data_IF_426727912661
#
_entry.id   IF_426727912661
#
_cell.length_a   1.000
_cell.length_b   1.000
_cell.length_c   1.000
_cell.angle_alpha   90.00
_cell.angle_beta   90.00
_cell.angle_gamma   90.00
#
_symmetry.space_group_name_H-M   'P 1'
#
loop_
_entity.id
_entity.type
_entity.pdbx_description
1 polymer ?
#
# COMPACT_ATOMS: atom_id res chain seq x y z
N UNK A 1 -29.53 -11.33 12.36
CA UNK A 1 -28.34 -11.54 11.17
C UNK A 1 -29.64 -11.15 9.47
N UNK A 2 -30.69 -11.87 9.60
CA UNK A 2 -31.12 -12.04 8.12
C UNK A 2 -31.61 -10.33 7.73
N UNK A 3 -31.24 -9.43 8.76
CA UNK A 3 -31.83 -8.31 7.90
C UNK A 3 -30.78 -7.44 7.40
N UNK A 4 -29.40 -7.47 8.31
CA UNK A 4 -28.01 -7.47 7.49
C UNK A 4 -27.85 -7.61 6.15
N UNK A 5 -28.45 -8.97 5.98
CA UNK A 5 -27.51 -9.22 4.75
C UNK A 5 -28.32 -9.25 3.89
N UNK A 6 -29.63 -8.95 4.25
CA UNK A 6 -30.52 -8.43 2.92
C UNK A 6 -29.97 -6.68 2.46
N UNK A 7 -29.46 -6.06 3.82
CA UNK A 7 -29.00 -4.92 3.51
C UNK A 7 -27.62 -4.62 2.91
N UNK A 8 -26.89 -6.00 3.23
CA UNK A 8 -25.68 -6.40 2.42
C UNK A 8 -25.54 -6.53 0.89
N UNK A 9 -26.91 -7.28 0.88
CA UNK A 9 -27.20 -7.32 -0.97
C UNK A 9 -27.91 -6.50 -1.48
N UNK A 10 -28.58 -5.79 -0.43
CA UNK A 10 -28.81 -4.23 -1.34
C UNK A 10 -27.86 -3.32 -1.71
N UNK A 11 -26.33 -3.74 -1.36
CA UNK A 11 -25.35 -2.80 -1.43
C UNK A 11 -24.91 -3.34 -2.78
N UNK A 12 -24.78 -4.35 -3.12
CA UNK A 12 -24.30 -5.05 -4.39
C UNK A 12 -25.40 -4.89 -5.44
N UNK A 13 -26.23 -4.33 -6.07
CA UNK A 13 -27.30 -3.67 -6.63
C UNK A 13 -26.21 -3.90 -7.96
N UNK A 14 -27.35 -4.33 -9.43
CA UNK A 14 -26.76 -4.12 -10.39
C UNK A 14 -26.01 -2.98 -10.99
N UNK A 15 -25.60 -1.76 -10.68
CA UNK A 15 -24.97 -0.50 -10.86
C UNK A 15 -23.61 -0.89 -10.26
N UNK A 16 -23.66 -0.91 -9.03
CA UNK A 16 -22.21 -1.54 -8.38
C UNK A 16 -21.34 -3.07 -8.69
N UNK A 17 -21.93 -3.73 -9.01
CA UNK A 17 -21.53 -5.07 -9.30
C UNK A 17 -20.82 -4.67 -10.97
N UNK A 18 -21.49 -4.04 -11.80
CA UNK A 18 -21.16 -3.48 -13.35
C UNK A 18 -19.95 -2.55 -12.95
N UNK A 19 -20.00 -1.48 -11.65
CA UNK A 19 -18.86 -0.68 -11.64
C UNK A 19 -17.59 -1.40 -11.07
N UNK A 20 -18.09 -2.29 -10.37
CA UNK A 20 -16.72 -2.98 -9.90
C UNK A 20 -16.35 -3.81 -11.00
N UNK A 21 -16.74 -4.98 -11.55
CA UNK A 21 -16.07 -5.64 -12.92
C UNK A 21 -15.57 -4.80 -13.99
N UNK A 22 -16.25 -3.40 -14.02
CA UNK A 22 -15.74 -2.46 -15.17
C UNK A 22 -14.07 -1.87 -14.75
N UNK A 23 -14.11 -2.02 -13.03
CA UNK A 23 -13.09 -1.54 -12.79
C UNK A 23 -12.00 -2.79 -13.25
N UNK A 24 -12.18 -4.25 -12.38
CA UNK A 24 -11.44 -5.23 -12.37
C UNK A 24 -10.93 -5.45 -13.84
N UNK A 25 -12.08 -4.92 -14.69
CA UNK A 25 -11.30 -5.01 -16.33
C UNK A 25 -10.11 -4.17 -16.12
N UNK A 26 -10.21 -2.97 -16.13
CA UNK A 26 -9.46 -1.79 -16.69
C UNK A 26 -8.30 -2.12 -15.85
N UNK A 27 -8.57 -2.45 -14.24
CA UNK A 27 -7.15 -3.11 -13.65
C UNK A 27 -6.29 -3.80 -14.06
N UNK A 28 -6.55 -5.07 -14.67
CA UNK A 28 -6.56 -5.91 -15.62
C UNK A 28 -5.55 -5.37 -16.94
N UNK A 29 -6.19 -4.49 -17.73
CA UNK A 29 -5.94 -4.39 -19.14
C UNK A 29 -5.03 -3.32 -18.77
N UNK A 30 -5.06 -2.24 -17.76
CA UNK A 30 -3.68 -1.67 -17.40
C UNK A 30 -2.59 -2.46 -16.63
N UNK A 31 -2.80 -3.22 -15.87
CA UNK A 31 -1.73 -4.04 -15.53
C UNK A 31 -1.03 -4.82 -16.20
N UNK A 32 -1.48 -5.41 -17.54
CA UNK A 32 -0.72 -6.37 -18.63
C UNK A 32 -0.11 -5.72 -19.49
N UNK A 33 -0.52 -4.63 -19.86
CA UNK A 33 -0.38 -3.59 -20.65
C UNK A 33 0.73 -2.80 -20.49
N UNK A 34 1.17 -2.26 -18.84
CA UNK A 34 1.65 -1.67 -18.58
C UNK A 34 3.54 -2.67 -18.02
N UNK A 35 2.98 -3.86 -17.41
CA UNK A 35 4.02 -4.92 -17.44
C UNK A 35 4.67 -5.48 -18.94
N UNK A 36 3.45 -5.28 -19.66
CA UNK A 36 4.26 -5.72 -21.34
C UNK A 36 5.42 -4.33 -21.81
N UNK A 37 5.02 -3.32 -21.31
CA UNK A 37 6.10 -2.45 -22.37
C UNK A 37 6.93 -1.74 -21.53
N UNK A 38 7.41 -2.00 -20.02
CA UNK A 38 8.10 -1.52 -19.50
C UNK A 38 9.34 -2.43 -18.42
N UNK A 39 9.35 -3.95 -19.21
CA UNK A 39 10.23 -4.33 -18.80
C UNK A 39 10.96 -4.96 -19.62
N UNK A 40 12.43 -5.03 -19.27
CA UNK A 40 13.02 -5.84 -20.17
C UNK A 40 14.16 -6.07 -19.09
N UNK A 41 14.45 -7.32 -19.22
CA UNK A 41 15.66 -7.92 -18.36
C UNK A 41 16.40 -8.99 -19.07
N UNK A 42 17.92 -8.60 -18.80
CA UNK A 42 19.13 -9.12 -19.49
C UNK A 42 19.67 -9.96 -18.19
N UNK A 43 19.16 -11.27 -19.23
CA UNK A 43 19.57 -12.71 -18.37
C UNK A 43 21.64 -12.96 -18.23
N UNK A 44 21.86 -13.78 -17.37
CA UNK A 44 23.25 -13.72 -17.24
C UNK A 44 23.89 -14.44 -18.49
N UNK A 45 23.39 -14.94 -19.48
CA UNK A 45 23.96 -14.96 -20.56
C UNK A 45 24.56 -14.22 -21.74
N UNK A 46 23.23 -13.03 -21.07
CA UNK A 46 23.75 -11.47 -21.70
C UNK A 46 22.03 -11.68 -23.06
N UNK A 47 21.39 -12.55 -22.65
CA UNK A 47 19.71 -12.37 -23.47
C UNK A 47 18.82 -11.34 -23.16
N UNK A 48 18.45 -10.32 -23.89
CA UNK A 48 17.57 -9.61 -23.59
C UNK A 48 16.53 -9.96 -23.85
N UNK A 49 15.42 -9.91 -22.81
CA UNK A 49 14.15 -10.53 -22.69
C UNK A 49 13.11 -9.58 -22.31
N UNK A 50 11.94 -9.28 -23.31
CA UNK A 50 11.48 -8.13 -23.10
C UNK A 50 9.45 -8.86 -22.84
N UNK A 51 8.74 -7.72 -22.55
CA UNK A 51 7.54 -8.14 -22.28
C UNK A 51 7.23 -8.65 -21.26
N UNK A 52 6.14 -9.47 -20.85
CA UNK A 52 5.85 -10.14 -19.68
C UNK A 52 6.64 -11.40 -19.75
N UNK A 53 7.34 -11.78 -20.20
CA UNK A 53 8.33 -13.15 -20.31
C UNK A 53 9.57 -12.53 -19.60
N UNK A 54 9.71 -11.30 -19.59
CA UNK A 54 10.87 -10.88 -18.58
C UNK A 54 10.66 -11.41 -17.18
N UNK A 55 9.36 -10.78 -16.63
CA UNK A 55 8.79 -11.02 -15.25
C UNK A 55 9.02 -12.32 -14.80
N UNK A 56 8.85 -13.42 -15.98
CA UNK A 56 8.96 -14.85 -15.40
C UNK A 56 10.89 -15.30 -15.31
N UNK A 57 11.19 -14.82 -16.59
CA UNK A 57 12.59 -14.94 -16.32
C UNK A 57 13.44 -14.49 -15.46
N UNK A 58 13.36 -12.91 -14.90
CA UNK A 58 13.88 -12.26 -13.96
C UNK A 58 13.61 -13.27 -12.50
N UNK A 59 12.51 -13.82 -12.46
CA UNK A 59 11.76 -14.49 -11.50
C UNK A 59 12.65 -16.48 -11.16
N UNK A 60 12.79 -16.36 -12.02
CA UNK A 60 13.67 -17.99 -12.74
C UNK A 60 15.04 -17.50 -12.10
N UNK A 61 15.86 -16.50 -12.44
CA UNK A 61 16.91 -16.05 -12.34
C UNK A 61 17.18 -15.61 -10.93
N UNK A 62 16.48 -15.06 -10.04
CA UNK A 62 16.09 -14.78 -9.11
C UNK A 62 16.62 -15.93 -7.91
N UNK A 63 15.63 -16.95 -8.15
CA UNK A 63 15.80 -18.46 -7.54
C UNK A 63 17.23 -18.63 -7.11
N UNK A 64 18.04 -18.39 -8.20
CA UNK A 64 19.46 -18.80 -7.06
C UNK A 64 20.15 -17.65 -6.40
N UNK A 65 19.57 -16.36 -5.97
CA UNK A 65 19.80 -15.50 -5.25
C UNK A 65 18.88 -15.67 -3.92
N UNK A 66 18.43 -16.89 -3.96
CA UNK A 66 17.32 -17.36 -3.13
C UNK A 66 18.47 -17.76 -1.75
N UNK A 67 18.75 -17.15 -0.15
CA UNK A 67 19.59 -17.51 0.87
C UNK A 67 18.97 -17.02 1.53
N UNK A 68 20.59 -16.98 2.36
CA UNK A 68 20.41 -16.52 3.83
C UNK A 68 21.44 -15.54 3.83
N UNK A 69 22.04 -14.33 4.34
CA UNK A 69 22.83 -13.07 3.77
C UNK A 69 23.97 -13.90 4.78
N UNK A 70 24.71 -14.80 4.63
CA UNK A 70 25.74 -14.84 5.70
C UNK A 70 26.96 -14.55 4.88
N UNK A 71 28.36 -15.55 5.26
CA UNK A 71 29.71 -15.39 4.35
C UNK A 71 29.92 -15.97 3.27
N UNK A 72 28.94 -17.62 3.53
CA UNK A 72 28.98 -18.44 2.70
C UNK A 72 27.99 -17.97 1.61
N UNK A 73 27.10 -17.50 1.71
CA UNK A 73 26.09 -16.72 0.65
C UNK A 73 27.00 -15.86 -0.57
N UNK A 74 28.04 -15.21 0.52
CA UNK A 74 28.65 -14.00 -0.48
C UNK A 74 29.73 -14.66 -1.30
N UNK A 75 30.19 -15.74 -0.92
CA UNK A 75 31.18 -16.22 -1.61
C UNK A 75 30.59 -17.09 -2.81
N UNK A 76 29.51 -17.44 -2.66
CA UNK A 76 28.68 -17.79 -3.36
C UNK A 76 28.40 -17.40 -4.76
N UNK A 77 27.75 -15.24 -4.40
CA UNK A 77 27.59 -14.59 -4.84
C UNK A 77 29.02 -14.36 -5.83
N UNK A 78 30.15 -14.32 -5.25
CA UNK A 78 31.92 -14.14 -6.24
C UNK A 78 31.61 -14.55 -7.38
N UNK A 79 31.45 -16.13 -6.56
CA UNK A 79 31.98 -17.33 -7.76
C UNK A 79 31.28 -17.31 -8.75
N UNK A 80 29.71 -16.99 -8.42
CA UNK A 80 28.83 -17.11 -9.79
C UNK A 80 28.91 -15.89 -10.44
N UNK A 81 28.73 -15.22 -10.15
CA UNK A 81 28.80 -13.37 -10.94
C UNK A 81 30.13 -12.73 -10.90
N UNK A 82 31.23 -13.22 -10.37
CA UNK A 82 32.58 -12.35 -10.55
C UNK A 82 32.97 -12.21 -12.54
N UNK A 83 32.90 -13.36 -13.00
CA UNK A 83 32.75 -13.57 -14.63
C UNK A 83 32.07 -12.81 -15.06
N UNK A 84 30.87 -12.41 -15.31
CA UNK A 84 29.73 -12.59 -16.34
C UNK A 84 29.72 -10.82 -15.84
N UNK A 85 29.95 -10.22 -14.43
CA UNK A 85 29.56 -8.93 -14.58
C UNK A 85 31.10 -8.08 -15.29
N UNK A 86 32.22 -8.12 -15.30
CA UNK A 86 33.30 -7.59 -15.46
C UNK A 86 33.73 -6.85 -17.11
N UNK A 87 32.74 -7.52 -18.07
CA UNK A 87 32.67 -6.94 -19.33
C UNK A 87 31.08 -6.98 -20.02
N UNK A 88 29.93 -6.88 -19.29
CA UNK A 88 28.65 -6.51 -19.91
C UNK A 88 27.61 -5.54 -19.18
N UNK A 89 27.54 -5.12 -17.67
CA UNK A 89 27.33 -4.61 -17.17
C UNK A 89 27.13 -3.49 -16.54
N UNK A 90 27.57 -2.14 -17.22
CA UNK A 90 28.23 -1.45 -16.52
C UNK A 90 27.03 -0.01 -16.83
N UNK A 91 25.73 -0.91 -17.81
CA UNK A 91 24.60 -0.06 -17.77
C UNK A 91 23.69 -0.43 -16.96
N UNK A 92 24.00 -1.12 -15.14
CA UNK A 92 23.05 -1.30 -14.12
C UNK A 92 21.85 -0.18 -14.26
N UNK A 93 21.92 1.06 -14.64
CA UNK A 93 20.78 1.73 -14.04
C UNK A 93 19.48 1.33 -15.06
N UNK A 94 19.82 0.25 -15.87
CA UNK A 94 18.80 -0.32 -17.10
C UNK A 94 17.96 -1.71 -16.77
N UNK A 95 18.58 -1.99 -15.27
CA UNK A 95 17.82 -3.19 -15.08
C UNK A 95 17.70 -4.74 -14.36
N UNK A 96 18.90 -5.04 -14.79
CA UNK A 96 19.50 -6.01 -14.32
C UNK A 96 18.97 -7.12 -13.38
N UNK A 97 18.67 -6.08 -12.21
CA UNK A 97 18.28 -6.99 -10.81
C UNK A 97 17.28 -5.60 -10.25
N UNK A 98 16.45 -4.88 -11.13
CA UNK A 98 15.58 -3.93 -11.05
C UNK A 98 15.05 -3.92 -10.36
N UNK A 99 15.00 -4.66 -8.81
CA UNK A 99 14.05 -4.72 -8.00
C UNK A 99 14.46 -3.65 -6.52
N UNK A 100 13.80 -2.67 -6.14
CA UNK A 100 14.25 -2.12 -4.88
C UNK A 100 14.72 -3.18 -3.88
N UNK A 101 15.79 -2.99 -2.65
CA UNK A 101 15.66 -4.00 -1.77
C UNK A 101 17.03 -4.40 -1.57
N UNK A 102 17.95 -5.10 -0.44
CA UNK A 102 18.79 -5.52 -0.41
C UNK A 102 19.71 -5.96 -1.39
N UNK A 103 18.68 -6.67 -2.29
CA UNK A 103 19.55 -7.85 -3.40
C UNK A 103 19.79 -6.72 -4.11
N UNK A 104 19.39 -5.60 -4.74
CA UNK A 104 19.74 -4.91 -5.54
C UNK A 104 21.03 -4.00 -4.98
N UNK A 105 20.89 -4.05 -3.55
CA UNK A 105 22.13 -3.44 -3.18
C UNK A 105 23.18 -4.01 -2.90
N UNK A 106 22.70 -5.19 -2.76
CA UNK A 106 24.44 -6.16 -2.53
C UNK A 106 24.84 -6.16 -4.17
N UNK A 107 23.85 -6.75 -4.88
CA UNK A 107 24.61 -6.93 -6.10
C UNK A 107 25.22 -5.77 -7.10
N UNK A 108 24.32 -4.32 -6.79
CA UNK A 108 24.95 -3.25 -7.30
C UNK A 108 26.31 -2.73 -7.04
N UNK A 109 26.16 -2.88 -5.26
CA UNK A 109 27.37 -2.40 -4.43
C UNK A 109 29.09 -3.47 -4.12
N UNK A 110 28.61 -4.70 -4.08
CA UNK A 110 29.49 -6.23 -4.26
C UNK A 110 30.31 -6.55 -5.39
N UNK A 111 29.53 -6.25 -6.97
CA UNK A 111 29.85 -6.50 -8.03
C UNK A 111 30.28 -5.89 -8.62
N UNK A 112 29.97 -4.03 -8.37
CA UNK A 112 30.53 -3.26 -8.94
C UNK A 112 31.41 -2.00 -8.13
N UNK A 113 31.76 -2.40 -7.14
CA UNK A 113 32.63 -1.72 -6.45
C UNK A 113 32.03 -0.34 -6.28
N UNK A 114 30.88 0.02 -6.61
CA UNK A 114 30.42 1.32 -5.81
C UNK A 114 29.83 1.75 -4.39
N UNK A 115 30.79 2.67 -3.80
CA UNK A 115 29.82 2.67 -2.45
C UNK A 115 29.01 3.88 -2.24
N UNK A 116 28.29 4.24 -3.45
CA UNK A 116 27.53 5.70 -3.72
C UNK A 116 26.27 4.69 -4.48
N UNK A 117 25.38 4.99 -3.51
CA UNK A 117 23.72 4.84 -4.19
C UNK A 117 23.30 6.22 -3.90
N UNK A 118 22.48 6.37 -5.09
CA UNK A 118 20.98 7.41 -4.84
C UNK A 118 19.87 7.08 -5.08
N UNK A 119 19.56 7.95 -3.88
CA UNK A 119 17.97 7.81 -3.58
C UNK A 119 16.98 8.84 -3.87
N UNK A 120 15.63 8.41 -4.29
CA UNK A 120 14.89 9.52 -4.13
C UNK A 120 14.31 10.14 -2.71
N UNK A 121 14.26 11.11 -2.19
CA UNK A 121 13.72 10.88 -0.82
C UNK A 121 12.49 11.19 -1.56
N UNK A 122 11.63 10.77 -0.49
CA UNK A 122 10.19 10.82 -0.70
C UNK A 122 9.28 12.12 -1.57
N UNK A 123 9.77 12.86 -1.46
CA UNK A 123 9.24 14.22 -2.34
C UNK A 123 9.44 14.27 -3.81
N UNK A 124 10.46 13.75 -4.41
CA UNK A 124 10.23 13.24 -5.81
C UNK A 124 11.47 14.19 -6.52
N UNK A 125 12.10 14.99 -5.52
CA UNK A 125 13.18 15.77 -6.11
C UNK A 125 14.38 15.81 -5.99
N UNK A 126 14.59 14.87 -4.34
CA UNK A 126 16.36 15.56 -3.80
C UNK A 126 16.62 14.01 -4.13
N UNK A 127 17.93 13.80 -4.46
CA UNK A 127 18.68 12.40 -4.70
C UNK A 127 19.33 12.19 -3.20
N UNK A 128 19.11 11.83 -2.38
CA UNK A 128 19.76 10.98 -1.24
C UNK A 128 21.31 10.20 -1.41
N UNK A 129 22.29 11.16 -1.43
CA UNK A 129 23.48 10.01 -1.44
C UNK A 129 23.81 9.59 0.00
N UNK A 130 23.46 8.40 -0.15
CA UNK A 130 24.10 7.41 1.06
C UNK A 130 25.32 6.38 1.00
N UNK A 131 26.10 6.81 1.62
CA UNK A 131 27.68 5.72 1.61
C UNK A 131 27.25 4.60 2.14
N UNK A 132 26.76 3.43 1.90
CA UNK A 132 26.88 1.93 1.62
C UNK A 132 27.90 1.60 2.83
N UNK A 133 28.06 0.94 3.56
CA UNK A 133 29.31 -0.21 3.78
C UNK A 133 29.75 -1.27 2.89
N UNK A 134 30.90 -1.25 2.86
CA UNK A 134 31.70 -1.96 1.84
C UNK A 134 31.43 -3.94 2.53
N UNK A 135 31.33 -4.24 1.31
CA UNK A 135 31.06 -6.55 1.79
C UNK A 135 32.45 -6.79 2.03
N UNK A 136 32.90 -6.72 2.41
CA UNK A 136 34.31 -7.44 2.86
C UNK A 136 33.82 -8.79 3.51
N UNK A 137 32.97 -8.42 4.62
CA UNK A 137 32.57 -9.65 5.41
C UNK A 137 31.23 -9.61 6.28
N UNK A 138 30.29 -10.59 6.49
CA UNK A 138 29.13 -10.03 6.96
C UNK A 138 28.72 -8.97 7.93
N UNK A 139 29.87 -9.64 9.19
CA UNK A 139 29.93 -8.74 10.45
C UNK A 139 29.95 -7.14 9.97
N UNK A 140 30.76 -6.58 9.90
CA UNK A 140 30.91 -5.87 9.24
C UNK A 140 29.85 -4.60 8.26
N UNK A 141 29.67 -5.31 7.38
CA UNK A 141 27.99 -5.07 6.67
C UNK A 141 26.92 -4.67 7.64
N UNK A 142 26.55 -6.24 8.36
CA UNK A 142 25.32 -5.62 9.50
C UNK A 142 26.06 -4.47 10.51
N UNK A 143 26.73 -4.29 11.37
CA UNK A 143 26.87 -3.61 11.72
C UNK A 143 26.88 -1.58 11.28
N UNK A 144 27.59 -1.82 10.08
CA UNK A 144 27.72 -0.67 9.56
C UNK A 144 25.98 -0.38 8.56
N UNK A 145 25.13 -1.34 8.27
CA UNK A 145 24.28 -1.32 7.80
C UNK A 145 22.84 -0.74 8.57
N UNK A 146 22.65 -1.42 9.77
CA UNK A 146 22.29 -1.17 10.78
C UNK A 146 22.46 0.50 11.36
N UNK A 147 23.44 1.07 11.24
CA UNK A 147 24.55 2.23 11.39
C UNK A 147 23.16 3.28 9.94
N UNK A 148 23.21 2.86 9.06
CA UNK A 148 23.00 3.78 7.68
C UNK A 148 21.38 3.63 7.88
N UNK A 149 20.80 2.18 8.20
CA UNK A 149 19.05 2.24 8.39
C UNK A 149 18.62 3.56 9.34
N UNK A 150 19.54 3.76 10.56
CA UNK A 150 18.91 4.88 11.49
C UNK A 150 19.11 6.16 10.92
N UNK A 151 20.18 6.84 9.80
CA UNK A 151 20.90 7.48 9.55
C UNK A 151 19.59 7.98 8.28
N UNK A 152 19.10 6.84 7.46
CA UNK A 152 18.21 7.58 6.34
C UNK A 152 16.88 7.26 7.01
N UNK A 153 16.57 6.67 7.89
CA UNK A 153 15.41 7.10 8.62
C UNK A 153 15.56 8.50 9.01
N UNK A 154 16.05 8.66 9.63
CA UNK A 154 16.22 10.28 10.60
C UNK A 154 16.15 11.55 9.14
N UNK A 155 16.84 11.58 7.75
CA UNK A 155 16.98 12.28 6.70
C UNK A 155 15.32 11.91 5.80
N UNK A 156 15.01 10.68 5.82
CA UNK A 156 13.55 10.68 5.33
C UNK A 156 12.57 11.45 5.75
N UNK A 157 12.53 11.50 7.41
CA UNK A 157 11.93 12.00 8.10
C UNK A 157 11.71 13.90 8.11
N UNK A 158 12.98 14.20 7.78
CA UNK A 158 13.45 15.49 8.08
C UNK A 158 12.78 15.91 6.65
N UNK A 159 13.18 15.27 5.61
CA UNK A 159 13.11 15.68 4.46
C UNK A 159 11.26 15.44 3.97
N UNK A 160 10.86 14.69 4.67
CA UNK A 160 8.63 14.67 4.82
C UNK A 160 8.30 16.12 5.17
N UNK A 161 9.21 17.18 5.04
CA UNK A 161 8.82 17.88 6.22
C UNK A 161 8.13 17.90 7.64
N UNK A 162 8.37 16.98 8.88
CA UNK A 162 8.26 16.78 10.19
C UNK A 162 9.60 17.55 10.98
N UNK A 163 9.24 18.06 11.76
CA UNK A 163 10.17 18.25 13.01
C UNK A 163 11.25 17.38 12.84
N UNK A 164 12.48 17.57 13.38
CA UNK A 164 13.94 17.15 13.74
C UNK A 164 13.65 16.29 15.02
N UNK A 165 14.06 15.02 14.79
CA UNK A 165 13.59 13.57 16.01
C UNK A 165 14.86 14.27 16.90
N UNK A 166 14.70 14.59 18.22
CA UNK A 166 14.84 14.97 19.48
C UNK A 166 16.20 13.25 19.70
N UNK A 167 16.91 13.81 20.37
CA UNK A 167 18.51 12.55 20.66
C UNK A 167 17.64 11.39 21.32
N UNK A 168 16.73 11.40 22.26
CA UNK A 168 15.45 10.18 22.80
C UNK A 168 15.00 9.54 22.08
N UNK A 169 14.34 10.38 20.47
CA UNK A 169 13.36 9.42 19.63
C UNK A 169 14.71 8.63 18.69
N UNK A 170 15.57 9.48 18.26
CA UNK A 170 17.00 9.01 17.73
C UNK A 170 17.01 7.44 18.70
N UNK A 171 17.50 7.46 19.49
CA UNK A 171 17.61 6.34 20.58
C UNK A 171 16.74 5.41 20.40
N UNK A 172 15.18 5.75 20.49
CA UNK A 172 14.30 4.71 20.18
C UNK A 172 14.67 4.29 18.85
N UNK A 173 14.98 4.69 17.96
CA UNK A 173 14.98 4.26 16.70
C UNK A 173 16.21 3.48 16.21
N UNK A 174 17.07 3.57 16.95
CA UNK A 174 18.41 2.87 17.45
C UNK A 174 18.00 1.26 18.14
N UNK A 175 17.56 1.33 18.79
CA UNK A 175 16.38 0.35 19.63
C UNK A 175 15.97 -0.28 18.37
N UNK A 176 15.18 0.09 17.91
CA UNK A 176 14.13 -0.15 16.65
C UNK A 176 15.22 -1.44 15.79
N UNK A 177 16.07 -0.70 15.05
CA UNK A 177 16.70 -1.34 14.32
C UNK A 177 17.75 -2.33 14.80
N UNK A 178 18.38 -2.03 16.04
CA UNK A 178 19.09 -3.37 16.69
C UNK A 178 18.05 -4.29 16.78
N UNK A 179 17.19 -4.45 17.03
CA UNK A 179 16.15 -5.86 17.05
C UNK A 179 15.85 -6.46 15.88
N UNK A 180 16.76 -6.03 14.87
CA UNK A 180 16.55 -6.43 13.54
C UNK A 180 17.07 -7.92 13.28
N UNK A 181 16.38 -9.06 13.20
CA UNK A 181 16.87 -10.70 13.49
C UNK A 181 17.76 -10.43 12.13
N UNK A 182 19.24 -11.22 12.20
CA UNK A 182 20.15 -11.62 11.78
C UNK A 182 20.18 -12.92 11.83
N UNK A 183 20.81 -13.74 10.77
CA UNK A 183 20.75 -13.06 9.20
C UNK A 183 19.95 -12.81 8.62
N UNK A 184 19.72 -11.56 7.35
CA UNK A 184 19.11 -11.47 6.76
C UNK A 184 18.51 -13.17 5.64
N UNK A 185 17.20 -13.46 5.30
CA UNK A 185 16.55 -13.62 4.69
C UNK A 185 16.39 -13.46 3.31
N UNK A 186 16.97 -13.58 2.12
CA UNK A 186 16.62 -13.37 0.95
C UNK A 186 16.05 -13.77 0.02
N UNK A 187 14.65 -13.36 -0.63
CA UNK A 187 14.07 -14.12 -1.38
C UNK A 187 13.36 -13.19 -2.50
N UNK A 188 12.82 -13.67 -3.82
CA UNK A 188 12.04 -12.69 -4.41
C UNK A 188 10.92 -12.60 -4.09
N UNK A 189 10.73 -10.87 -3.86
CA UNK A 189 9.20 -10.24 -3.30
C UNK A 189 8.84 -9.37 -4.15
N UNK A 190 9.22 -9.62 -5.72
CA UNK A 190 8.82 -8.42 -6.54
C UNK A 190 7.30 -8.62 -6.71
N UNK A 191 6.96 -9.55 -6.94
CA UNK A 191 5.05 -9.50 -6.78
C UNK A 191 4.49 -8.69 -6.03
N UNK A 192 5.05 -8.95 -5.05
CA UNK A 192 4.14 -8.28 -4.05
C UNK A 192 4.64 -6.45 -3.97
N UNK A 193 5.96 -6.28 -4.41
CA UNK A 193 6.34 -4.95 -4.94
C UNK A 193 4.97 -4.35 -5.39
N UNK A 194 5.15 -5.24 -7.09
CA UNK A 194 4.50 -4.66 -8.25
C UNK A 194 2.73 -4.63 -7.23
N UNK A 195 2.23 -5.47 -6.74
CA UNK A 195 0.73 -5.33 -6.40
C UNK A 195 0.59 -4.47 -5.60
N UNK A 196 1.44 -3.83 -4.84
CA UNK A 196 1.64 -2.69 -3.64
C UNK A 196 1.44 -1.10 -5.12
N UNK A 197 2.71 -1.60 -5.79
CA UNK A 197 2.49 -0.53 -6.49
C UNK A 197 1.53 -0.04 -7.18
N UNK A 198 0.54 -0.92 -8.12
CA UNK A 198 -0.48 -0.75 -8.53
C UNK A 198 -1.86 -0.57 -7.65
N UNK A 199 -1.18 -1.22 -6.51
CA UNK A 199 -2.70 -0.76 -5.70
C UNK A 199 -2.35 1.13 -5.50
N UNK A 200 -1.15 1.24 -5.17
CA UNK A 200 -1.32 2.84 -5.03
C UNK A 200 -1.48 3.72 -6.15
N UNK A 201 -1.80 2.72 -7.45
CA UNK A 201 -1.82 3.99 -8.82
C UNK A 201 -3.43 3.87 -9.00
N UNK A 202 -4.28 2.61 -8.75
CA UNK A 202 -5.47 2.22 -9.27
C UNK A 202 -5.99 2.80 -7.94
N UNK A 203 -6.30 2.85 -6.49
CA UNK A 203 -6.59 3.08 -5.58
C UNK A 203 -7.56 4.25 -5.87
N UNK A 204 -7.34 5.05 -6.17
CA UNK A 204 -7.88 6.49 -6.77
C UNK A 204 -9.53 6.20 -6.95
N UNK A 205 -9.21 5.00 -8.33
CA UNK A 205 -10.23 4.75 -9.43
C UNK A 205 -11.44 4.07 -8.77
N UNK A 206 -10.78 3.16 -7.80
CA UNK A 206 -11.16 2.10 -6.90
C UNK A 206 -12.24 3.04 -6.12
N UNK A 207 -11.52 4.20 -5.37
CA UNK A 207 -12.73 4.80 -4.92
C UNK A 207 -13.72 5.69 -5.48
N UNK A 208 -13.62 5.79 -6.31
CA UNK A 208 -14.62 6.51 -7.43
C UNK A 208 -15.81 5.46 -7.22
N UNK A 209 -15.44 4.26 -7.70
CA UNK A 209 -16.44 2.79 -8.09
C UNK A 209 -17.00 2.37 -6.42
N UNK A 210 -16.37 2.91 -5.10
CA UNK A 210 -17.21 3.39 -4.08
C UNK A 210 -18.48 4.53 -3.68
N UNK A 211 -17.89 5.61 -4.37
CA UNK A 211 -19.08 6.38 -4.65
C UNK A 211 -20.08 6.70 -5.71
N UNK A 212 -19.88 5.27 -6.66
CA UNK A 212 -21.23 4.97 -7.51
C UNK A 212 -22.04 4.25 -6.84
N UNK A 213 -21.09 3.08 -5.44
CA UNK A 213 -21.89 1.99 -5.30
C UNK A 213 -22.48 2.45 -4.17
N UNK A 214 -22.22 3.44 -3.05
CA UNK A 214 -22.71 3.70 -2.17
C UNK A 214 -23.29 4.98 -1.63
N UNK A 215 -23.24 6.19 -3.19
CA UNK A 215 -24.00 7.72 -2.93
C UNK A 215 -25.34 7.32 -2.96
N UNK A 216 -26.01 6.21 -3.52
CA UNK A 216 -27.01 6.13 -3.20
C UNK A 216 -27.57 5.32 -1.83
N UNK A 217 -26.68 5.03 -1.26
CA UNK A 217 -27.57 4.05 -0.10
C UNK A 217 -28.89 4.81 0.91
N UNK A 218 -28.42 6.37 1.24
CA UNK A 218 -29.35 6.85 1.82
C UNK A 218 -30.16 8.16 0.87
N UNK A 219 -29.38 8.38 0.14
CA UNK A 219 -30.35 9.17 -1.03
C UNK A 219 -31.62 8.65 -1.67
N UNK A 220 -31.72 7.60 -1.92
CA UNK A 220 -32.96 6.78 -2.62
C UNK A 220 -34.04 6.17 -1.64
N UNK A 221 -33.78 6.54 -0.30
CA UNK A 221 -35.13 6.25 0.82
C UNK A 221 -36.22 7.07 0.87
N UNK A 222 -36.35 8.45 0.21
CA UNK A 222 -37.19 9.54 -0.11
C UNK A 222 -37.96 8.93 -1.46
N UNK A 223 -37.41 8.16 -2.27
CA UNK A 223 -38.43 7.20 -3.46
C UNK A 223 -38.96 5.89 -3.24
N UNK A 224 -38.61 5.32 -1.90
CA UNK A 224 -38.69 3.79 -1.83
C UNK A 224 -40.07 3.85 -0.38
N UNK A 225 -41.03 3.69 -0.93
CA UNK A 225 -42.18 3.62 0.05
C UNK A 225 -41.95 2.58 1.18
N UNK A 226 -41.36 1.40 1.14
CA UNK A 226 -41.46 0.49 1.92
C UNK A 226 -39.92 1.06 2.94
N UNK A 227 -39.31 2.07 2.92
CA UNK A 227 -38.54 2.58 3.52
C UNK A 227 -39.61 3.36 4.76
N UNK A 228 -39.93 4.20 4.16
CA UNK A 228 -41.19 4.99 5.13
C UNK A 228 -41.61 4.22 6.24
N UNK A 229 -42.44 2.91 6.07
CA UNK A 229 -42.56 1.91 7.19
C UNK A 229 -41.64 2.01 7.91
N UNK A 230 -40.31 1.48 7.83
CA UNK A 230 -39.54 1.23 8.64
C UNK A 230 -38.90 2.34 9.39
N UNK A 231 -39.11 3.58 9.03
CA UNK A 231 -38.41 4.98 9.36
C UNK A 231 -40.47 5.41 10.49
N UNK A 232 -40.94 5.29 10.30
CA UNK A 232 -42.05 5.55 10.97
C UNK A 232 -41.94 5.01 12.41
N UNK A 233 -41.32 3.91 12.54
CA UNK A 233 -41.32 3.33 13.92
C UNK A 233 -40.20 4.10 14.72
N UNK A 234 -40.31 4.45 15.97
CA UNK A 234 -39.54 4.98 16.88
C UNK A 234 -37.96 4.43 16.91
N UNK A 235 -38.88 2.96 17.10
CA UNK A 235 -37.07 2.08 17.28
C UNK A 235 -36.37 1.70 16.21
N UNK A 236 -37.30 1.42 15.09
CA UNK A 236 -36.94 0.80 13.80
C UNK A 236 -35.55 1.62 13.03
N UNK A 237 -36.34 3.52 12.90
CA UNK A 237 -35.38 4.31 12.33
C UNK A 237 -34.15 4.08 12.70
N UNK A 238 -33.61 4.15 13.99
CA UNK A 238 -32.41 4.40 14.55
C UNK A 238 -31.39 2.53 13.94
N UNK A 239 -32.68 1.65 13.99
CA UNK A 239 -31.95 0.76 13.72
C UNK A 239 -31.36 0.42 12.61
N UNK A 240 -32.43 0.96 11.36
CA UNK A 240 -32.38 0.57 10.30
C UNK A 240 -31.22 1.50 9.58
N UNK A 241 -30.64 2.78 10.20
CA UNK A 241 -29.89 3.70 9.50
C UNK A 241 -28.76 2.94 9.95
N UNK A 242 -28.20 2.68 11.60
CA UNK A 242 -27.07 2.07 11.91
C UNK A 242 -26.76 0.49 10.95
N UNK A 243 -28.01 -0.43 10.63
CA UNK A 243 -27.30 -1.39 9.79
C UNK A 243 -27.59 -1.32 8.28
N UNK A 244 -27.42 -0.46 7.67
CA UNK A 244 -27.27 0.49 6.78
C UNK A 244 -25.74 0.84 6.18
N UNK A 245 -25.38 1.59 7.44
CA UNK A 245 -24.35 2.13 7.43
C UNK A 245 -23.06 0.96 7.73
N UNK A 246 -23.45 0.03 8.58
CA UNK A 246 -22.39 -1.18 8.87
C UNK A 246 -22.51 -2.36 7.60
N UNK A 247 -23.86 -2.13 6.81
CA UNK A 247 -23.87 -3.28 5.34
C UNK A 247 -22.90 -2.41 4.68
N UNK A 248 -23.10 -0.97 4.50
CA UNK A 248 -22.57 -0.23 3.58
C UNK A 248 -20.55 -0.36 3.91
N UNK A 249 -19.80 -0.44 5.05
CA UNK A 249 -18.61 -1.17 5.08
C UNK A 249 -18.62 -2.28 4.82
N UNK A 250 -19.49 -3.13 5.23
CA UNK A 250 -18.76 -4.46 5.23
C UNK A 250 -19.17 -4.73 3.66
N UNK A 251 -19.94 -4.48 2.12
CA UNK A 251 -19.82 -4.47 1.57
C UNK A 251 -18.54 -3.60 0.61
N UNK A 252 -17.87 -2.53 1.26
CA UNK A 252 -16.85 -1.84 0.70
C UNK A 252 -15.69 -2.55 1.32
N UNK A 253 -15.60 -3.38 2.62
CA UNK A 253 -14.50 -4.25 2.63
C UNK A 253 -14.25 -5.49 1.86
N UNK A 254 -15.89 -6.13 1.39
CA UNK A 254 -15.62 -7.55 0.72
C UNK A 254 -15.28 -7.14 -0.80
N UNK A 255 -15.52 -5.74 -1.55
CA UNK A 255 -15.23 -5.15 -2.78
C UNK A 255 -13.68 -4.98 -2.85
N UNK A 256 -13.16 -4.18 -1.60
CA UNK A 256 -11.67 -4.00 -1.61
C UNK A 256 -10.45 -5.33 -1.19
N UNK A 257 -11.39 -6.83 -0.73
CA UNK A 257 -10.77 -7.61 -1.04
C UNK A 257 -11.14 -8.39 -1.95
N UNK A 258 -11.90 -8.27 -2.92
CA UNK A 258 -12.12 -8.90 -4.38
C UNK A 258 -10.77 -8.16 -5.17
N UNK A 259 -10.50 -6.82 -5.26
CA UNK A 259 -10.03 -5.97 -5.74
C UNK A 259 -8.40 -6.33 -5.82
N UNK A 260 -8.44 -6.68 -4.60
CA UNK A 260 -6.96 -6.50 -3.55
C UNK A 260 -6.55 -8.26 -4.04
N UNK A 261 -7.33 -9.34 -4.19
CA UNK A 261 -6.99 -10.68 -4.13
C UNK A 261 -6.54 -10.50 -5.85
N UNK A 262 -7.69 -10.12 -6.54
CA UNK A 262 -7.30 -10.02 -7.78
C UNK A 262 -6.13 -9.55 -8.61
N UNK A 263 -5.77 -8.30 -8.34
CA UNK A 263 -4.79 -7.78 -8.56
C UNK A 263 -2.91 -8.47 -7.94
N UNK A 264 -3.42 -8.96 -6.61
CA UNK A 264 -2.49 -10.24 -6.47
C UNK A 264 -2.76 -11.30 -7.06
N UNK A 265 -3.59 -12.10 -7.82
CA UNK A 265 -3.63 -12.95 -8.56
C UNK A 265 -2.60 -12.58 -9.87
N UNK A 266 -3.23 -11.83 -10.55
CA UNK A 266 -2.10 -11.26 -11.71
C UNK A 266 -1.09 -10.81 -11.51
N UNK A 267 0.11 -10.01 -10.62
CA UNK A 267 1.07 -10.01 -10.72
C UNK A 267 1.57 -11.08 -10.54
N UNK A 268 1.31 -12.45 -8.74
CA UNK A 268 1.84 -13.25 -8.90
C UNK A 268 1.72 -14.44 -10.20
N UNK A 269 0.80 -14.25 -11.17
CA UNK A 269 0.57 -14.96 -12.00
C UNK A 269 2.27 -14.42 -12.82
N UNK A 270 2.41 -13.26 -12.95
CA UNK A 270 3.29 -12.74 -14.18
C UNK A 270 4.74 -13.10 -14.13
N UNK A 271 5.00 -12.89 -11.97
CA UNK A 271 6.07 -13.00 -11.70
C UNK A 271 6.89 -14.64 -11.38
N UNK A 272 5.36 -15.38 -11.78
CA UNK A 272 6.17 -17.15 -11.77
C UNK A 272 5.72 -17.75 -10.43
N UNK A 273 4.56 -17.23 -9.51
CA UNK A 273 4.45 -17.58 -8.19
C UNK A 273 4.34 -16.77 -7.18
N UNK A 274 4.33 -17.12 -5.81
CA UNK A 274 3.41 -16.52 -4.21
C UNK A 274 5.01 -16.58 -3.57
N UNK A 275 6.43 -16.33 -4.00
CA UNK A 275 7.80 -16.42 -3.24
C UNK A 275 7.64 -15.33 -2.71
N UNK A 276 8.48 -15.44 -1.17
CA UNK A 276 9.25 -14.48 -0.74
C UNK A 276 8.42 -13.94 0.80
N UNK A 277 7.26 -14.98 0.91
CA UNK A 277 6.78 -14.63 2.17
C UNK A 277 7.51 -14.61 3.36
N UNK A 278 8.41 -15.49 3.68
CA UNK A 278 9.44 -15.58 5.01
C UNK A 278 10.65 -15.10 5.12
N UNK A 279 11.03 -14.40 3.61
CA UNK A 279 12.04 -13.07 3.32
C UNK A 279 11.63 -12.16 4.25
N UNK A 280 13.19 -11.49 4.89
CA UNK A 280 13.25 -10.51 5.59
C UNK A 280 12.96 -9.12 4.61
N UNK A 281 11.80 -8.49 5.39
CA UNK A 281 11.21 -7.00 4.09
C UNK A 281 12.32 -6.39 3.59
N UNK A 282 13.33 -6.22 4.64
CA UNK A 282 15.00 -5.70 3.99
C UNK A 282 15.02 -6.29 2.22
N UNK A 283 14.66 -7.38 2.08
CA UNK A 283 14.62 -8.03 0.97
C UNK A 283 13.82 -7.18 -0.10
N UNK A 284 12.87 -7.06 0.50
CA UNK A 284 11.58 -6.07 -0.42
C UNK A 284 11.98 -4.34 -0.75
N UNK A 285 12.62 -3.56 0.51
CA UNK A 285 12.84 -2.76 1.00
C UNK A 285 14.13 -2.53 1.90
N UNK A 286 15.29 -2.45 1.36
CA UNK A 286 16.26 -2.49 2.14
C UNK A 286 16.75 -0.87 3.14
N UNK A 287 15.64 -0.19 3.26
CA UNK A 287 15.45 0.72 4.36
C UNK A 287 14.02 0.52 5.36
N UNK A 288 13.78 -0.42 5.51
CA UNK A 288 12.78 -0.81 6.53
C UNK A 288 13.74 -0.54 7.56
N UNK A 289 13.25 0.19 8.84
CA UNK A 289 13.98 -0.52 9.92
C UNK A 289 13.41 -1.57 10.66
N UNK A 290 12.38 -2.55 10.37
CA UNK A 290 11.33 -3.18 11.60
C UNK A 290 11.40 -4.60 11.27
N UNK A 291 12.16 -5.38 11.98
CA UNK A 291 12.22 -6.55 12.20
C UNK A 291 11.02 -7.68 11.71
N UNK A 292 10.46 -7.68 10.57
CA UNK A 292 9.09 -8.15 9.84
C UNK A 292 9.56 -8.87 8.79
N UNK A 293 8.89 -9.91 8.01
CA UNK A 293 8.87 -10.45 6.72
C UNK A 293 8.32 -10.02 6.12
N UNK A 294 8.77 -9.80 4.84
CA UNK A 294 7.91 -9.01 3.60
C UNK A 294 6.33 -9.49 3.51
N UNK A 295 5.65 -10.87 3.93
CA UNK A 295 4.93 -11.44 4.06
C UNK A 295 3.86 -10.61 4.64
N UNK A 296 4.46 -10.38 5.61
CA UNK A 296 3.74 -9.74 7.12
C UNK A 296 3.53 -8.35 6.71
N UNK A 297 3.96 -7.39 6.07
CA UNK A 297 4.19 -5.84 5.59
C UNK A 297 2.92 -6.13 4.45
N UNK A 298 3.49 -6.87 3.79
CA UNK A 298 2.45 -6.88 2.58
C UNK A 298 1.18 -7.42 2.78
N UNK A 299 0.53 -7.80 4.04
CA UNK A 299 -0.59 -7.96 5.17
C UNK A 299 -0.83 -6.89 5.54
N UNK A 300 -0.28 -6.25 6.43
CA UNK A 300 -0.09 -4.65 6.53
C UNK A 300 -0.61 -3.53 6.13
N UNK A 301 -0.02 -3.71 4.78
CA UNK A 301 -0.39 -2.70 3.52
C UNK A 301 -2.17 -3.10 2.71
N UNK A 302 -2.48 -4.19 3.14
CA UNK A 302 -3.62 -4.76 2.72
C UNK A 302 -4.71 -4.26 3.91
N UNK A 303 -4.28 -4.23 5.01
CA UNK A 303 -4.52 -3.51 5.95
C UNK A 303 -4.95 -2.10 6.28
N UNK A 304 -4.14 -1.44 5.69
CA UNK A 304 -3.82 0.02 5.59
C UNK A 304 -4.69 0.49 4.41
N UNK A 305 -4.90 -0.24 3.57
CA UNK A 305 -5.73 0.01 2.40
C UNK A 305 -7.57 -0.08 2.62
N UNK A 306 -7.38 -1.28 3.26
CA UNK A 306 -8.23 -1.78 4.21
C UNK A 306 -9.49 -0.50 4.71
N UNK A 307 -8.46 0.18 5.57
CA UNK A 307 -9.03 0.64 6.83
C UNK A 307 -9.03 2.32 5.94
N UNK A 308 -8.31 2.66 4.84
CA UNK A 308 -8.65 3.90 4.30
C UNK A 308 -10.02 3.45 3.41
N UNK A 309 -10.06 2.49 3.12
CA UNK A 309 -11.27 1.81 2.28
C UNK A 309 -12.79 2.27 2.92
N UNK A 310 -12.97 1.63 4.65
CA UNK A 310 -13.77 2.15 5.15
C UNK A 310 -14.00 3.38 5.41
N UNK A 311 -13.12 4.44 5.62
CA UNK A 311 -13.15 5.87 6.26
C UNK A 311 -13.66 6.29 4.79
N UNK A 312 -12.94 6.04 3.85
CA UNK A 312 -13.40 6.92 2.53
C UNK A 312 -15.49 6.37 2.49
N UNK A 313 -15.49 4.72 2.81
CA UNK A 313 -17.01 4.78 2.04
C UNK A 313 -17.81 5.55 3.51
N UNK A 314 -17.06 5.57 4.47
CA UNK A 314 -17.90 5.92 5.90
C UNK A 314 -18.61 7.65 5.63
N UNK A 315 -17.86 8.77 4.90
CA UNK A 315 -17.98 9.68 4.34
C UNK A 315 -18.82 9.76 3.37
N UNK A 316 -18.62 8.74 2.33
CA UNK A 316 -19.62 8.87 1.26
C UNK A 316 -20.84 8.75 1.80
N UNK A 317 -21.37 7.14 2.74
CA UNK A 317 -22.41 7.05 3.24
C UNK A 317 -23.11 8.72 4.31
N UNK A 318 -22.24 9.52 4.49
CA UNK A 318 -22.51 10.71 5.30
C UNK A 318 -22.55 11.46 4.28
N UNK A 319 -22.28 11.46 2.89
CA UNK A 319 -22.81 12.47 2.09
C UNK A 319 -23.98 12.31 1.42
N UNK A 320 -24.12 10.84 1.22
CA UNK A 320 -25.24 9.90 1.06
C UNK A 320 -26.40 10.83 2.17
N UNK A 321 -26.64 10.76 3.30
CA UNK A 321 -27.56 11.23 4.25
C UNK A 321 -27.91 12.48 3.87
N UNK A 322 -26.76 13.18 4.14
CA UNK A 322 -26.86 14.75 3.91
C UNK A 322 -27.67 15.24 2.15
N UNK A 323 -27.39 14.86 1.33
CA UNK A 323 -27.60 14.82 -0.02
C UNK A 323 -29.06 14.40 -0.54
N UNK A 324 -30.24 13.97 -0.65
CA UNK A 324 -30.86 13.41 -0.73
C UNK A 324 -31.45 12.96 -2.17
N UNK A 325 -30.52 13.43 -3.48
CA UNK A 325 -31.15 13.77 -4.87
C UNK A 325 -29.48 12.69 -4.87
N UNK A 326 -29.62 11.57 -5.60
CA UNK A 326 -28.31 10.46 -5.71
C UNK A 326 -27.72 11.18 -6.46
N UNK A 327 -27.81 11.86 -7.27
CA UNK A 327 -26.86 12.33 -8.79
C UNK A 327 -26.24 13.47 -7.98
N UNK A 328 -26.63 14.41 -7.06
CA UNK A 328 -25.81 15.72 -6.65
C UNK A 328 -25.06 14.42 -5.64
N UNK A 329 -25.31 12.98 -5.00
CA UNK A 329 -24.90 12.91 -3.64
C UNK A 329 -23.37 12.01 -4.26
N UNK A 330 -23.86 11.62 -5.51
CA UNK A 330 -22.74 11.11 -6.12
C UNK A 330 -21.68 12.10 -6.96
N UNK A 331 -22.24 12.96 -7.22
CA UNK A 331 -20.56 14.11 -8.01
C UNK A 331 -20.57 14.90 -6.87
N UNK A 332 -20.69 15.16 -5.35
CA UNK A 332 -20.29 15.54 -4.31
C UNK A 332 -19.42 14.54 -3.62
N UNK A 333 -20.18 13.14 -3.75
CA UNK A 333 -18.90 12.50 -3.21
C UNK A 333 -17.47 12.39 -4.01
N UNK A 334 -17.59 12.21 -5.16
CA UNK A 334 -16.84 11.90 -6.41
C UNK A 334 -15.73 13.19 -6.40
N UNK A 335 -16.12 14.53 -6.30
CA UNK A 335 -15.64 15.69 -6.12
C UNK A 335 -15.30 16.10 -4.91
N UNK A 336 -15.47 15.51 -3.53
CA UNK A 336 -14.53 15.41 -2.32
C UNK A 336 -13.46 14.49 -2.56
N UNK A 337 -13.60 13.09 -3.28
CA UNK A 337 -12.35 12.41 -3.22
C UNK A 337 -11.50 13.08 -4.66
N UNK A 338 -11.56 13.48 -5.72
CA UNK A 338 -11.07 14.26 -6.35
C UNK A 338 -10.39 15.20 -5.51
N UNK A 339 -11.06 16.08 -5.16
CA UNK A 339 -9.99 17.23 -3.79
C UNK A 339 -9.33 16.76 -2.60
N UNK A 340 -9.42 15.59 -2.22
CA UNK A 340 -8.78 14.87 -1.44
C UNK A 340 -7.41 14.07 -1.77
N UNK A 341 -7.42 13.93 -3.11
CA UNK A 341 -6.32 13.31 -4.22
C UNK A 341 -5.62 14.19 -4.54
N UNK A 342 -5.92 15.45 -4.65
CA UNK A 342 -5.04 16.77 -5.77
C UNK A 342 -4.77 17.66 -4.75
N UNK A 343 -5.35 17.96 -4.08
CA UNK A 343 -5.50 19.16 -3.14
C UNK A 343 -3.67 19.12 -2.18
N UNK A 344 -4.12 17.46 -1.26
CA UNK A 344 -3.53 17.47 -0.13
C UNK A 344 -2.17 16.93 -0.50
N UNK A 345 -1.80 16.45 -1.60
CA UNK A 345 -0.36 16.03 -2.13
C UNK A 345 0.61 16.88 -1.74
N UNK A 346 0.63 18.29 -1.70
CA UNK A 346 1.84 19.01 -1.22
C UNK A 346 1.94 19.56 0.16
N UNK A 347 0.88 19.03 1.07
CA UNK A 347 1.31 19.35 2.52
C UNK A 347 1.63 17.73 2.83
N UNK A 348 2.62 17.69 3.75
CA UNK A 348 3.19 16.41 4.27
C UNK A 348 2.35 15.67 5.24
N UNK A 349 2.15 16.67 6.32
CA UNK A 349 1.19 16.40 7.56
C UNK A 349 -0.44 16.16 7.28
N UNK A 350 -1.04 16.93 6.17
CA UNK A 350 -2.55 16.62 6.16
C UNK A 350 -2.06 15.09 4.72
N UNK A 351 -1.64 14.75 4.35
CA UNK A 351 -1.19 13.83 3.51
C UNK A 351 -1.03 12.72 4.38
N UNK A 352 -0.82 12.67 5.49
CA UNK A 352 -0.64 11.28 6.68
C UNK A 352 -2.02 11.48 7.20
N UNK A 353 -2.87 12.71 7.50
CA UNK A 353 -4.39 11.97 7.71
C UNK A 353 -4.98 11.91 7.07
N UNK A 354 -4.48 11.74 5.66
CA UNK A 354 -5.61 11.51 4.20
C UNK A 354 -6.09 10.05 4.11
N UNK A 355 -7.29 9.63 4.20
CA UNK A 355 -7.43 8.07 4.05
C UNK A 355 -7.55 7.25 2.64
N UNK A 356 -7.42 8.49 1.73
CA UNK A 356 -6.78 7.77 0.51
C UNK A 356 -5.57 7.44 0.61
N UNK A 357 -4.65 7.99 1.09
CA UNK A 357 -2.78 7.59 1.31
C UNK A 357 -2.75 6.21 2.44
N UNK A 358 -3.87 5.62 3.24
CA UNK A 358 -3.75 4.87 3.96
C UNK A 358 -3.01 3.41 3.19
N UNK A 359 -3.38 3.57 2.07
CA UNK A 359 -2.49 2.22 1.32
C UNK A 359 -1.07 2.56 1.12
N UNK A 360 -0.31 3.70 1.26
CA UNK A 360 1.13 3.96 0.53
C UNK A 360 2.09 3.36 1.50
N UNK A 361 3.33 3.66 0.79
CA UNK A 361 4.72 2.97 1.75
C UNK A 361 4.58 3.11 2.76
N UNK A 362 4.06 4.01 3.57
CA UNK A 362 3.93 4.51 4.70
C UNK A 362 4.42 3.41 5.93
N UNK A 363 4.11 1.99 5.95
CA UNK A 363 4.03 1.14 6.28
C UNK A 363 6.18 0.93 6.86
N UNK A 364 6.69 1.61 6.17
CA UNK A 364 8.28 1.85 6.77
C UNK A 364 8.33 3.06 7.40
N UNK A 365 7.51 3.62 7.52
CA UNK A 365 7.65 5.49 8.38
C UNK A 365 7.23 5.16 9.56
N UNK A 366 8.14 5.86 10.23
CA UNK A 366 8.28 6.30 11.66
C UNK A 366 7.61 7.19 11.78
N UNK A 367 7.05 7.76 12.75
CA UNK A 367 6.12 8.60 13.28
C UNK A 367 6.43 9.31 15.26
N UNK A 368 6.98 10.29 15.20
CA UNK A 368 6.64 10.48 16.60
C UNK A 368 5.28 11.01 17.20
N UNK A 369 4.62 10.67 17.94
CA UNK A 369 3.46 10.62 19.12
C UNK A 369 3.74 10.79 20.37
N UNK A 370 3.50 12.33 20.48
CA UNK A 370 4.22 12.64 21.98
C UNK A 370 5.46 12.15 22.56
N UNK A 371 6.07 12.51 21.66
CA UNK A 371 7.42 11.56 22.00
C UNK A 371 8.03 10.36 21.64
N UNK A 372 7.31 9.52 21.91
CA UNK A 372 7.50 8.56 21.31
C UNK A 372 7.26 7.79 19.67
N UNK A 373 7.98 7.12 19.46
CA UNK A 373 8.65 6.59 18.00
C UNK A 373 7.51 4.93 17.62
N UNK A 374 6.48 5.30 16.50
CA UNK A 374 5.66 4.42 16.61
C UNK A 374 5.38 4.45 15.17
N UNK A 375 5.35 3.17 14.33
CA UNK A 375 5.29 2.29 12.96
C UNK A 375 3.59 3.74 12.65
N UNK A 376 3.85 4.48 11.72
CA UNK A 376 2.50 4.83 10.73
C UNK A 376 1.56 4.55 10.85
N UNK A 377 1.59 2.57 10.61
CA UNK A 377 0.19 2.37 10.49
C UNK A 377 -0.82 2.01 11.97
N UNK A 378 0.16 2.53 13.33
CA UNK A 378 -1.10 2.59 14.24
C UNK A 378 -1.71 3.98 14.13
N UNK A 379 -1.26 5.10 13.75
CA UNK A 379 -1.79 6.36 13.49
C UNK A 379 -3.08 5.91 12.37
N UNK A 380 -2.99 5.08 11.49
CA UNK A 380 -3.50 4.66 10.31
C UNK A 380 -4.79 4.21 10.72
N UNK A 381 -4.34 3.29 12.09
CA UNK A 381 -5.65 2.34 12.76
C UNK A 381 -6.52 3.45 13.52
N UNK A 382 -5.57 4.35 14.08
CA UNK A 382 -6.28 5.24 15.08
C UNK A 382 -7.14 6.41 14.44
N UNK A 383 -6.66 6.64 13.12
CA UNK A 383 -7.33 7.46 12.54
C UNK A 383 -8.50 7.18 11.78
N UNK A 384 -8.30 5.65 11.53
CA UNK A 384 -9.62 5.10 10.53
C UNK A 384 -10.65 5.18 11.24
N UNK A 385 -10.57 4.80 12.93
CA UNK A 385 -11.02 4.13 13.70
C UNK A 385 -12.33 5.87 14.42
N UNK A 386 -11.33 7.02 14.11
CA UNK A 386 -11.98 8.00 14.36
C UNK A 386 -12.62 8.88 12.84
N UNK A 387 -12.62 8.59 11.99
CA UNK A 387 -13.30 8.84 10.62
C UNK A 387 -14.35 7.87 10.58
N UNK A 388 -14.34 6.73 10.30
CA UNK A 388 -16.15 5.93 11.02
C UNK A 388 -16.74 6.18 12.01
N UNK A 389 -15.91 6.43 13.72
CA UNK A 389 -16.65 6.77 14.15
C UNK A 389 -17.49 8.59 14.13
N UNK A 390 -16.40 8.97 13.82
CA UNK A 390 -17.28 10.18 13.40
C UNK A 390 -18.59 10.74 11.96
N UNK A 391 -18.45 9.83 11.18
CA UNK A 391 -19.22 9.69 9.97
C UNK A 391 -20.63 9.01 11.11
N UNK A 392 -20.34 7.53 11.92
CA UNK A 392 -21.39 6.99 12.34
C UNK A 392 -22.26 7.69 13.19
N UNK A 393 -21.60 8.37 14.35
CA UNK A 393 -21.91 9.62 15.32
C UNK A 393 -23.33 10.29 13.96
N UNK A 394 -22.42 11.10 13.20
CA UNK A 394 -22.73 12.33 12.36
C UNK A 394 -24.57 11.47 11.40
N UNK A 395 -23.96 10.26 11.04
CA UNK A 395 -25.40 9.72 10.63
C UNK A 395 -26.20 9.11 11.63
N UNK A 396 -25.81 8.99 12.40
CA UNK A 396 -26.94 8.86 13.65
C UNK A 396 -27.79 9.38 13.74
N UNK A 397 -27.02 11.00 14.42
CA UNK A 397 -27.88 12.53 14.63
C UNK A 397 -28.76 13.01 13.34
N UNK A 398 -27.99 12.86 12.46
CA UNK A 398 -29.09 13.41 11.14
C UNK A 398 -30.02 12.21 10.73
N UNK A 399 -29.69 11.26 11.16
CA UNK A 399 -30.81 10.23 11.11
C UNK A 399 -31.93 10.54 11.77
N UNK A 400 -31.53 10.55 13.33
CA UNK A 400 -32.45 11.21 14.12
C UNK A 400 -34.35 12.25 13.48
N UNK A 401 -33.19 13.26 12.98
CA UNK A 401 -33.69 14.44 12.73
C UNK A 401 -34.22 14.50 10.81
N UNK A 402 -34.14 13.34 10.57
CA UNK A 402 -34.51 12.68 8.84
C UNK A 402 -35.85 12.90 9.57
N UNK A 403 -36.68 14.33 8.96
CA UNK A 403 -38.21 14.03 8.59
C UNK A 403 -38.18 14.25 7.34
N UNK A 404 -39.19 13.27 6.25
CA UNK A 404 -39.47 12.76 5.10
C UNK A 404 -40.13 14.26 5.16
N UNK A 405 -39.50 15.27 4.63
CA UNK A 405 -40.37 16.45 3.37
C UNK A 405 -40.98 15.70 2.52
N UNK A 406 -42.59 15.83 2.50
CA UNK A 406 -43.11 15.16 1.17
C UNK A 406 -43.22 16.52 0.18
#
# INVERSE_FOLDING_TARGET
>A
MKSLYYEIKHCFNKVSIFALLLFLLVVFLHSIIYLSIQWRTILPDGTLVEGLSSHRAFSEASKELKGVLDDEYLQKLKKTYASSYEKKYLDIDKGFLGTGGLMKYINTNYLLNKPKSRFNASNGNEYMEIDFPYLENVDTFYAAYKETLVEVEVQAHEASGFRHYTDEEIKQIKDIVNNIQLPLRLDNTMWMSSTRNYLYLEYFIFTLVLCISFSSIFSRDGINPVSDIALASKQGKNKYICRRFIAGLVAAAIMYLIYFVFLSLIHGSVYGGFSGWNASIQSKSHFYVFNMTAGKVFLLECLGGLIGTLAVTSIVLLVSIIIKRTKASLLVSAGLVYFLNNQLKGYSILRFTNPLFFKTDSMGTLISLFGRIVPYLVLIILLGILYISICFILVRLLGKRYRWLK
#
